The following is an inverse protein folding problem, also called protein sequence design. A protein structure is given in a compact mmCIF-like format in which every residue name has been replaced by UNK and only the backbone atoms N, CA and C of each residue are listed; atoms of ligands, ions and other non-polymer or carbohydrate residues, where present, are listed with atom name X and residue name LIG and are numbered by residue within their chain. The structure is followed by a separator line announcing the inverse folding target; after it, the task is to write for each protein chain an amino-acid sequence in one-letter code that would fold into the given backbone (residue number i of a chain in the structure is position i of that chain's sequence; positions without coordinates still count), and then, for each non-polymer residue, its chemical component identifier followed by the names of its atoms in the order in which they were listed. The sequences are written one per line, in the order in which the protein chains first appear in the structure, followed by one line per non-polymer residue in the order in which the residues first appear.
data_IF_050695841161
#
_entry.id   IF_050695841161
#
_cell.length_a   1.000
_cell.length_b   1.000
_cell.length_c   1.000
_cell.angle_alpha   90.00
_cell.angle_beta   90.00
_cell.angle_gamma   90.00
#
_symmetry.space_group_name_H-M   'P 1'
#
loop_
_entity.id
_entity.type
_entity.pdbx_description
1 polymer ?
#
# COMPACT_ATOMS: atom_id res chain seq x y z
N UNK A 1 16.21 40.40 31.56
CA UNK A 1 15.41 39.47 32.07
C UNK A 1 14.66 39.11 30.74
N UNK A 2 15.50 39.60 29.32
CA UNK A 2 15.05 39.41 27.97
C UNK A 2 15.51 37.96 27.34
N UNK A 3 16.18 37.45 27.96
CA UNK A 3 17.09 36.16 27.74
C UNK A 3 16.37 34.91 27.80
N UNK A 4 15.28 34.71 28.22
CA UNK A 4 15.06 33.50 29.16
C UNK A 4 13.28 33.22 28.40
N UNK A 5 12.67 34.31 28.24
CA UNK A 5 11.19 34.29 27.11
C UNK A 5 11.66 33.86 25.61
N UNK A 6 12.71 34.17 25.12
CA UNK A 6 13.35 33.59 23.11
C UNK A 6 13.51 32.34 23.68
N UNK A 7 14.03 31.59 24.88
CA UNK A 7 14.54 30.40 24.86
C UNK A 7 13.15 29.40 25.25
N UNK A 8 12.29 29.70 26.04
CA UNK A 8 11.15 29.49 26.51
C UNK A 8 9.84 28.93 24.96
N UNK A 9 10.08 30.31 24.49
CA UNK A 9 9.30 29.95 23.29
C UNK A 9 9.87 29.19 21.86
N UNK A 10 11.53 29.43 21.86
CA UNK A 10 11.58 28.19 21.38
C UNK A 10 12.00 26.68 21.45
N UNK A 11 11.82 26.44 22.80
CA UNK A 11 12.07 24.89 23.13
C UNK A 11 10.46 24.49 23.16
N UNK A 12 9.27 25.34 23.10
CA UNK A 12 7.74 24.76 22.81
C UNK A 12 7.09 24.70 21.59
N UNK A 13 8.11 25.64 20.68
CA UNK A 13 7.49 25.43 19.19
C UNK A 13 8.50 24.31 18.57
N UNK A 14 9.70 23.87 19.44
CA UNK A 14 10.24 22.07 19.41
C UNK A 14 9.87 21.50 19.44
N UNK A 15 8.90 21.08 20.21
CA UNK A 15 8.57 20.02 21.31
C UNK A 15 7.19 19.61 20.19
N UNK A 16 6.57 20.23 19.48
CA UNK A 16 5.80 20.16 18.58
C UNK A 16 6.35 19.41 17.39
N UNK A 17 7.57 19.41 16.57
CA UNK A 17 7.88 18.78 15.87
C UNK A 17 9.04 17.57 16.40
N UNK A 18 8.52 17.02 17.17
CA UNK A 18 9.04 15.82 17.94
C UNK A 18 8.41 14.00 17.61
N UNK A 19 9.04 12.90 17.03
CA UNK A 19 8.46 12.38 16.19
C UNK A 19 7.76 11.54 17.11
N UNK A 20 7.91 11.83 18.11
CA UNK A 20 6.68 10.91 19.12
C UNK A 20 5.50 11.75 19.56
N UNK A 21 5.40 13.15 19.59
CA UNK A 21 4.63 14.11 19.34
C UNK A 21 4.17 13.74 18.15
N UNK A 22 4.18 14.04 17.32
CA UNK A 22 3.83 13.85 15.57
C UNK A 22 2.93 12.92 15.25
N UNK A 23 3.57 11.34 15.94
CA UNK A 23 3.15 10.33 15.73
C UNK A 23 1.54 10.20 16.85
N UNK A 24 1.89 10.63 18.09
CA UNK A 24 0.36 11.20 19.05
C UNK A 24 -0.85 11.31 17.97
N UNK A 25 -0.44 12.92 17.64
CA UNK A 25 -0.90 13.51 16.86
C UNK A 25 -1.40 12.72 15.26
N UNK A 26 -1.19 12.90 14.82
CA UNK A 26 -1.12 11.31 13.21
C UNK A 26 -2.38 10.41 14.54
N UNK A 27 -1.75 9.98 15.41
CA UNK A 27 -2.73 8.78 15.64
C UNK A 27 -4.10 9.22 15.92
N UNK A 28 -4.38 10.48 16.71
CA UNK A 28 -5.60 11.04 17.37
C UNK A 28 -6.45 11.51 15.90
N UNK A 29 -5.98 11.79 14.76
CA UNK A 29 -6.32 12.22 13.22
C UNK A 29 -6.64 11.36 12.63
N UNK A 30 -6.31 10.15 12.37
CA UNK A 30 -6.36 9.10 11.42
C UNK A 30 -7.84 8.15 11.64
N UNK A 31 -8.82 8.42 10.69
CA UNK A 31 -9.42 7.69 10.60
C UNK A 31 -9.46 6.03 11.06
N UNK A 32 -10.12 5.23 11.90
CA UNK A 32 -9.79 3.73 11.19
C UNK A 32 -9.94 3.13 10.30
N UNK A 33 -9.22 2.47 9.78
CA UNK A 33 -9.09 1.74 8.30
C UNK A 33 -10.04 0.77 8.63
N UNK A 34 -10.43 0.33 6.99
CA UNK A 34 -11.39 -0.52 6.78
C UNK A 34 -10.81 -1.87 7.02
N UNK A 35 -10.88 -2.40 8.59
CA UNK A 35 -10.69 -3.55 8.55
C UNK A 35 -11.31 -4.62 8.92
N UNK A 36 -12.91 -4.35 8.94
CA UNK A 36 -13.81 -5.48 8.24
C UNK A 36 -13.66 -5.51 7.27
N UNK A 37 -14.01 -4.90 6.35
CA UNK A 37 -14.29 -5.20 4.93
C UNK A 37 -12.71 -6.05 4.63
N UNK A 38 -11.72 -5.73 5.21
CA UNK A 38 -10.32 -6.55 4.21
C UNK A 38 -10.72 -8.07 5.15
N UNK A 39 -11.14 -8.38 6.47
CA UNK A 39 -11.09 -9.28 6.94
C UNK A 39 -12.20 -10.01 6.67
N UNK A 40 -13.78 -9.78 6.43
CA UNK A 40 -14.95 -10.28 5.95
C UNK A 40 -15.41 -9.59 4.84
N UNK A 41 -14.61 -9.08 3.80
CA UNK A 41 -15.34 -9.32 1.95
C UNK A 41 -15.16 -10.62 1.31
N UNK A 42 -16.36 -10.96 1.04
CA UNK A 42 -16.73 -11.88 0.62
C UNK A 42 -17.28 -11.83 -1.05
N UNK A 43 -16.54 -12.74 -2.19
CA UNK A 43 -17.17 -12.47 -3.02
C UNK A 43 -18.90 -13.59 -3.36
N UNK A 44 -19.86 -12.51 -3.34
CA UNK A 44 -21.33 -13.23 -3.02
C UNK A 44 -20.88 -14.68 -4.55
N UNK A 45 -21.21 -15.33 -4.27
CA UNK A 45 -21.15 -16.84 -5.67
C UNK A 45 -22.71 -16.72 -6.41
N UNK A 46 -23.40 -16.30 -5.51
CA UNK A 46 -24.81 -16.37 -6.53
C UNK A 46 -25.50 -14.84 -7.41
N UNK A 47 -24.33 -14.05 -7.43
CA UNK A 47 -24.51 -12.80 -7.67
C UNK A 47 -23.92 -12.62 -9.32
N UNK A 48 -24.19 -13.26 -10.31
CA UNK A 48 -23.55 -12.54 -11.72
C UNK A 48 -22.75 -12.24 -12.04
N UNK A 49 -21.71 -12.26 -11.88
CA UNK A 49 -20.44 -11.13 -12.57
C UNK A 49 -19.29 -12.28 -12.44
N UNK A 50 -19.25 -13.84 -12.55
CA UNK A 50 -18.26 -14.22 -12.75
C UNK A 50 -17.96 -15.17 -14.32
N UNK A 51 -18.68 -14.19 -14.93
CA UNK A 51 -18.07 -13.90 -16.61
C UNK A 51 -17.40 -12.70 -16.68
N UNK A 52 -17.85 -11.60 -16.11
CA UNK A 52 -17.37 -9.98 -15.62
C UNK A 52 -16.14 -9.73 -15.60
N UNK A 53 -16.18 -9.96 -14.30
CA UNK A 53 -14.45 -9.87 -13.29
C UNK A 53 -13.48 -10.37 -13.58
N UNK A 54 -13.40 -12.42 -14.33
CA UNK A 54 -12.76 -12.92 -14.78
C UNK A 54 -12.44 -12.23 -16.32
N UNK A 55 -12.99 -11.55 -17.02
CA UNK A 55 -12.67 -11.10 -18.63
C UNK A 55 -11.53 -9.93 -18.13
N UNK A 56 -11.52 -9.16 -16.83
CA UNK A 56 -10.23 -8.23 -16.58
C UNK A 56 -9.04 -8.29 -16.20
N UNK A 57 -8.41 -8.17 -16.91
CA UNK A 57 -6.95 -8.70 -16.94
C UNK A 57 -6.60 -7.84 -15.86
N UNK A 58 -5.59 -9.35 -15.40
CA UNK A 58 -5.31 -8.88 -14.08
C UNK A 58 -3.50 -9.16 -13.85
N UNK A 59 -2.54 -7.94 -13.57
CA UNK A 59 -1.56 -8.68 -13.17
C UNK A 59 -1.24 -8.17 -11.56
N UNK A 60 -0.47 -9.21 -10.81
CA UNK A 60 -0.16 -8.96 -9.77
C UNK A 60 1.59 -8.69 -9.45
N UNK A 61 1.87 -7.36 -8.71
CA UNK A 61 3.23 -7.07 -8.48
C UNK A 61 3.28 -7.78 -7.09
N UNK A 62 4.39 -8.44 -6.82
CA UNK A 62 4.91 -9.10 -5.55
C UNK A 62 6.07 -8.08 -4.90
N UNK A 63 5.84 -7.83 -3.73
CA UNK A 63 6.89 -7.46 -3.36
C UNK A 63 7.41 -8.27 -2.60
N UNK A 64 8.71 -8.24 -2.04
CA UNK A 64 9.72 -8.80 -1.85
C UNK A 64 10.13 -8.97 -0.21
N UNK A 65 9.90 -7.54 -0.10
CA UNK A 65 10.20 -7.30 1.94
C UNK A 65 9.41 -6.84 2.25
N UNK A 66 7.99 -7.49 2.13
CA UNK A 66 6.76 -7.62 2.87
C UNK A 66 6.56 -8.28 3.80
N UNK A 67 6.04 -7.19 5.19
CA UNK A 67 5.78 -7.70 6.58
C UNK A 67 4.65 -7.67 7.01
N UNK A 68 3.60 -6.94 5.74
CA UNK A 68 1.89 -6.81 6.49
C UNK A 68 1.41 -8.24 5.69
N UNK A 69 2.04 -8.08 4.18
CA UNK A 69 1.38 -10.04 3.57
C UNK A 69 2.58 -10.20 3.47
N UNK A 70 2.67 -11.45 4.08
CA UNK A 70 3.61 -12.35 3.85
C UNK A 70 3.95 -13.06 2.41
N UNK A 71 5.24 -13.31 2.55
CA UNK A 71 5.54 -14.30 0.82
C UNK A 71 4.60 -15.32 0.51
N UNK A 72 4.37 -15.98 1.60
CA UNK A 72 3.63 -17.58 1.80
C UNK A 72 1.79 -16.85 1.38
N UNK A 73 1.59 -16.07 1.60
CA UNK A 73 0.07 -15.28 1.86
C UNK A 73 -0.15 -14.56 0.17
N UNK A 74 1.24 -14.00 -0.48
CA UNK A 74 1.10 -13.71 -1.28
C UNK A 74 0.90 -14.87 -2.54
N UNK A 75 1.75 -16.04 -2.48
CA UNK A 75 1.51 -17.09 -3.12
C UNK A 75 0.31 -17.69 -3.24
N UNK A 76 -0.20 -17.80 -1.49
CA UNK A 76 -1.63 -18.47 -1.41
C UNK A 76 -2.54 -17.33 -2.20
N UNK A 77 -2.64 -16.52 -2.40
CA UNK A 77 -3.62 -15.25 -2.68
C UNK A 77 -3.57 -15.52 -4.40
N UNK A 78 -1.91 -15.60 -4.86
CA UNK A 78 -2.25 -15.85 -6.32
C UNK A 78 -2.46 -17.22 -7.06
N UNK A 79 -2.39 -17.96 -6.82
CA UNK A 79 -2.99 -19.37 -6.65
C UNK A 79 -4.69 -19.15 -6.25
N UNK A 80 -4.88 -18.79 -5.78
CA UNK A 80 -6.53 -18.58 -5.22
C UNK A 80 -7.41 -18.14 -6.03
N UNK A 81 -6.30 -16.55 -6.84
CA UNK A 81 -7.40 -15.94 -8.01
C UNK A 81 -6.35 -15.51 -8.88
N UNK A 82 -5.62 -16.91 -9.93
CA UNK A 82 -4.01 -16.61 -10.66
C UNK A 82 -4.73 -15.44 -11.65
N UNK A 83 -3.98 -14.29 -11.51
CA UNK A 83 -3.47 -13.07 -12.90
C UNK A 83 -2.69 -13.52 -14.15
N UNK A 84 -3.05 -13.02 -14.85
CA UNK A 84 -2.42 -13.12 -16.13
C UNK A 84 -0.84 -12.95 -16.46
N UNK A 85 -0.16 -11.82 -15.73
CA UNK A 85 1.08 -11.98 -15.63
C UNK A 85 1.22 -11.54 -13.80
N UNK A 86 2.35 -12.21 -13.28
CA UNK A 86 2.84 -11.49 -11.71
C UNK A 86 4.17 -11.34 -12.12
N UNK A 87 4.46 -9.88 -11.15
CA UNK A 87 5.97 -9.22 -11.76
C UNK A 87 6.72 -9.26 -10.29
N UNK A 88 8.06 -8.69 -10.12
CA UNK A 88 8.74 -9.30 -8.42
C UNK A 88 9.26 -7.97 -8.44
N UNK A 89 8.74 -7.36 -7.55
CA UNK A 89 9.60 -5.76 -7.10
C UNK A 89 10.58 -5.62 -5.72
N UNK A 90 11.30 -5.96 -5.87
CA UNK A 90 12.45 -5.52 -4.57
C UNK A 90 11.99 -4.74 -4.09
N UNK A 91 11.03 -4.60 -2.80
CA UNK A 91 10.53 -3.21 -2.18
C UNK A 91 9.28 -3.97 -0.72
N UNK A 92 9.39 -3.12 -0.38
CA UNK A 92 8.61 -3.26 1.33
C UNK A 92 7.08 -3.31 0.55
N UNK A 93 6.08 -3.32 1.88
CA UNK A 93 4.68 -3.30 1.59
C UNK A 93 4.07 -1.98 0.47
N UNK A 94 5.12 -1.23 0.97
CA UNK A 94 4.51 0.24 0.28
C UNK A 94 5.66 1.11 -0.92
N UNK A 95 5.72 0.05 -2.05
CA UNK A 95 6.47 0.83 -2.83
C UNK A 95 6.59 1.95 -3.52
N UNK A 96 4.98 2.40 -3.53
CA UNK A 96 4.63 4.17 -3.92
C UNK A 96 5.75 5.23 -2.95
N UNK A 97 6.24 4.33 -1.90
CA UNK A 97 7.05 4.92 -1.01
C UNK A 97 8.80 4.89 -1.18
N UNK A 98 8.67 3.32 -0.86
CA UNK A 98 10.09 3.09 -0.84
C UNK A 98 10.48 2.76 -2.13
N UNK A 99 10.33 2.35 -3.33
CA UNK A 99 10.62 1.94 -4.71
C UNK A 99 9.82 2.95 -6.21
N UNK A 100 9.67 4.16 -5.79
CA UNK A 100 8.57 4.70 -6.52
C UNK A 100 8.88 4.54 -8.26
N UNK A 101 9.93 4.73 -8.48
CA UNK A 101 10.49 4.88 -9.77
C UNK A 101 10.45 3.59 -10.26
N UNK A 102 11.03 2.31 -9.77
CA UNK A 102 10.77 0.77 -9.87
C UNK A 102 8.84 0.82 -10.13
N UNK A 103 8.98 0.92 -9.48
CA UNK A 103 7.05 0.73 -9.30
C UNK A 103 6.21 1.39 -10.88
N UNK A 104 6.23 2.15 -11.10
CA UNK A 104 6.12 3.27 -11.97
C UNK A 104 6.87 2.64 -13.66
N UNK A 105 8.22 2.18 -13.53
CA UNK A 105 8.58 1.30 -14.91
C UNK A 105 7.56 -0.23 -15.06
N UNK A 106 7.46 -0.64 -13.51
CA UNK A 106 6.95 -1.86 -13.79
C UNK A 106 5.34 -1.54 -14.69
N UNK A 107 4.60 -0.70 -13.94
CA UNK A 107 3.24 -0.75 -14.34
C UNK A 107 2.99 0.04 -15.91
N UNK A 108 4.42 0.80 -16.43
CA UNK A 108 4.24 1.05 -18.03
C UNK A 108 4.39 -0.10 -18.66
N UNK A 109 5.56 -1.07 -17.98
CA UNK A 109 5.56 -2.38 -18.70
C UNK A 109 4.38 -3.20 -19.00
N UNK A 110 3.61 -3.48 -17.41
CA UNK A 110 2.20 -4.16 -17.58
C UNK A 110 1.53 -3.53 -18.97
N UNK A 111 1.41 -2.07 -18.65
CA UNK A 111 0.66 -1.67 -19.84
C UNK A 111 1.15 -1.73 -21.30
N UNK A 112 1.93 -1.72 -21.50
CA UNK A 112 2.61 -2.08 -22.47
C UNK A 112 2.81 -3.67 -22.62
N UNK A 113 2.89 -4.50 -22.27
CA UNK A 113 2.62 -5.75 -22.76
C UNK A 113 1.03 -6.25 -23.31
N UNK A 114 0.32 -5.55 -22.73
CA UNK A 114 -1.05 -5.09 -22.93
C UNK A 114 -1.33 -4.96 -24.17
N UNK A 115 -0.85 -3.34 -24.60
CA UNK A 115 -1.76 -3.10 -25.55
C UNK A 115 -0.93 -3.61 -26.60
N UNK A 116 0.16 -4.51 -26.50
CA UNK A 116 1.00 -4.81 -27.89
C UNK A 116 0.34 -6.46 -28.23
N UNK A 117 -0.72 -7.13 -27.62
CA UNK A 117 -1.51 -8.18 -27.85
C UNK A 117 -2.93 -7.71 -29.03
N UNK A 118 -2.81 -6.83 -29.59
CA UNK A 118 -3.44 -6.31 -30.49
C UNK A 118 -2.96 -6.63 -31.95
#
# INVERSE_FOLDING_TARGET
MGSELSTSIGSHLRSVLKPTCDSTLAAMLLRPGPLLALTSAKFREEDDGGGEVEKVERVYIKTMHDWVVKPEQQEAMIKRWPPSSVYELDSDHSPFFSTPFLLFGMLVKAVACHAGCN
#
